data_IF_756216807142
#
_entry.id   IF_756216807142
#
_cell.length_a   1.000
_cell.length_b   1.000
_cell.length_c   1.000
_cell.angle_alpha   90.00
_cell.angle_beta   90.00
_cell.angle_gamma   90.00
#
_symmetry.space_group_name_H-M   'P 1'
#
loop_
_entity.id
_entity.type
_entity.pdbx_description
1 polymer ?
#
# COMPACT_ATOMS: atom_id res chain seq x y z
N UNK A 1 18.71 10.59 2.76
CA UNK A 1 18.92 9.43 2.91
C UNK A 1 19.87 9.31 1.33
N UNK A 2 19.61 10.39 0.29
CA UNK A 2 20.35 10.14 -0.83
C UNK A 2 21.24 10.77 -0.99
N UNK A 3 21.77 12.16 -0.51
CA UNK A 3 23.26 12.71 0.15
C UNK A 3 24.27 11.70 0.97
N UNK A 4 23.14 11.21 1.70
CA UNK A 4 23.99 10.06 2.59
C UNK A 4 24.66 8.92 1.54
N UNK A 5 24.21 8.46 0.35
CA UNK A 5 24.78 7.30 0.07
C UNK A 5 25.72 7.90 -1.12
N UNK A 6 25.27 9.13 -1.64
CA UNK A 6 26.94 9.36 -2.57
C UNK A 6 27.68 9.77 -1.37
N UNK A 7 27.84 10.29 -0.39
CA UNK A 7 28.58 10.53 0.41
C UNK A 7 29.53 9.35 0.54
N UNK A 8 28.90 8.31 0.53
CA UNK A 8 29.80 6.53 0.65
C UNK A 8 29.90 6.39 -0.52
N UNK A 9 29.19 6.86 -1.89
CA UNK A 9 29.54 6.00 -2.82
C UNK A 9 30.66 6.74 -3.63
N UNK A 10 30.59 8.07 -3.70
CA UNK A 10 31.47 8.87 -4.26
C UNK A 10 32.98 8.55 -3.34
N UNK A 11 33.36 7.61 -2.35
CA UNK A 11 34.43 7.95 -1.46
C UNK A 11 35.00 8.59 -0.69
N UNK A 12 33.79 9.44 -0.39
CA UNK A 12 34.08 10.86 0.46
C UNK A 12 34.37 10.44 2.15
N UNK A 13 33.37 10.06 2.38
CA UNK A 13 33.02 9.44 4.27
C UNK A 13 32.83 7.73 4.11
N UNK A 14 33.48 7.53 5.27
CA UNK A 14 32.89 5.75 5.59
C UNK A 14 31.72 6.10 6.05
N UNK A 15 31.27 4.61 5.70
CA UNK A 15 29.46 4.31 5.91
C UNK A 15 29.20 4.57 7.08
N UNK A 16 30.18 4.08 8.44
CA UNK A 16 29.97 4.38 10.04
C UNK A 16 29.98 5.60 10.21
N UNK A 17 30.84 6.61 9.52
CA UNK A 17 30.23 7.99 9.60
C UNK A 17 29.52 8.78 9.45
N UNK A 18 29.08 8.50 7.86
CA UNK A 18 27.98 9.21 7.41
C UNK A 18 26.46 8.49 8.16
N UNK A 19 26.62 7.01 8.76
CA UNK A 19 25.21 6.94 9.87
C UNK A 19 25.37 7.49 10.66
N UNK A 20 26.18 8.10 11.53
CA UNK A 20 26.49 8.89 12.91
C UNK A 20 26.04 10.31 12.49
N UNK A 21 26.86 10.84 11.24
CA UNK A 21 26.44 11.94 10.83
C UNK A 21 24.74 12.40 10.48
N UNK A 22 24.32 11.60 9.90
CA UNK A 22 22.91 11.24 9.31
C UNK A 22 21.93 10.92 9.77
N UNK A 23 22.38 10.13 11.44
CA UNK A 23 21.50 8.95 12.09
C UNK A 23 20.52 8.34 11.39
N UNK A 24 20.99 7.34 10.37
CA UNK A 24 20.80 6.66 9.80
C UNK A 24 21.11 5.31 10.18
N UNK A 25 20.68 4.14 10.58
CA UNK A 25 20.48 2.71 10.64
C UNK A 25 21.45 2.58 9.48
N UNK A 26 23.17 1.77 10.03
CA UNK A 26 23.26 0.95 8.76
C UNK A 26 23.05 -0.42 7.60
N UNK A 27 21.67 -0.72 8.32
CA UNK A 27 20.74 -1.69 7.00
C UNK A 27 19.84 -1.07 6.76
N UNK A 28 19.63 0.56 7.09
CA UNK A 28 18.71 1.12 5.91
C UNK A 28 19.23 1.63 4.55
N UNK A 29 20.87 2.47 5.15
CA UNK A 29 21.70 2.88 4.22
C UNK A 29 22.14 1.67 3.64
N UNK A 30 22.50 0.64 3.75
CA UNK A 30 22.49 -0.74 3.05
C UNK A 30 21.26 -0.65 1.64
N UNK A 31 20.73 -1.19 2.50
CA UNK A 31 19.45 -1.51 1.54
C UNK A 31 18.92 -0.34 0.77
N UNK A 32 19.11 1.48 0.57
CA UNK A 32 19.24 2.26 -0.23
C UNK A 32 19.90 2.11 -1.16
N UNK A 33 21.17 2.47 -0.99
CA UNK A 33 22.49 1.99 -1.69
C UNK A 33 22.31 0.99 -2.91
N UNK A 34 21.81 -0.49 -2.37
CA UNK A 34 21.37 -1.22 -3.27
C UNK A 34 20.22 -1.01 -4.09
N UNK A 35 19.42 -0.91 -3.86
CA UNK A 35 17.87 0.05 -4.69
C UNK A 35 18.31 1.07 -5.61
N UNK A 36 19.04 1.57 -5.29
CA UNK A 36 20.33 2.62 -6.63
C UNK A 36 21.45 2.07 -7.42
N UNK A 37 21.10 1.07 -6.69
CA UNK A 37 22.26 0.30 -7.79
C UNK A 37 21.13 -0.77 -8.81
N UNK A 38 20.31 -0.78 -8.40
CA UNK A 38 19.30 -1.64 -9.01
C UNK A 38 18.64 -0.71 -10.14
N UNK A 39 18.32 0.39 -9.65
CA UNK A 39 17.22 0.96 -10.39
C UNK A 39 17.87 3.01 -10.27
N UNK A 40 18.70 3.38 -10.95
CA UNK A 40 19.76 4.12 -10.60
C UNK A 40 18.36 5.93 -11.34
N UNK A 41 17.65 5.35 -11.89
CA UNK A 41 17.31 6.85 -12.62
C UNK A 41 15.58 6.96 -11.61
N UNK A 42 15.23 6.05 -10.84
CA UNK A 42 13.98 6.42 -9.93
C UNK A 42 14.46 5.84 -8.65
N UNK A 43 15.39 6.43 -7.84
CA UNK A 43 15.55 5.82 -6.36
C UNK A 43 13.98 6.04 -5.65
N UNK A 44 13.57 4.85 -5.39
CA UNK A 44 12.50 5.19 -4.37
C UNK A 44 12.85 5.32 -2.72
N UNK A 45 11.94 6.08 -2.49
CA UNK A 45 12.38 6.73 -0.93
C UNK A 45 10.96 6.23 0.03
N UNK A 46 11.17 5.58 1.18
CA UNK A 46 10.54 6.00 2.23
C UNK A 46 9.83 4.28 1.68
N UNK A 47 8.68 3.87 2.30
CA UNK A 47 7.78 2.72 1.62
C UNK A 47 6.84 2.65 0.54
N UNK A 48 7.29 1.86 -0.05
CA UNK A 48 6.56 1.93 -1.38
C UNK A 48 4.91 2.74 -1.43
N UNK A 49 4.49 2.76 -2.57
CA UNK A 49 3.10 3.08 -2.45
C UNK A 49 2.21 2.08 -2.03
N UNK A 50 1.32 2.05 -1.61
CA UNK A 50 0.24 0.83 -1.21
C UNK A 50 -0.12 -0.05 -1.93
N UNK A 51 0.15 -1.25 -2.27
CA UNK A 51 -0.72 -1.53 -3.58
C UNK A 51 -2.21 -1.79 -3.17
N UNK A 52 -2.71 -0.74 -4.38
CA UNK A 52 -3.99 -0.86 -4.52
C UNK A 52 -4.59 -2.02 -5.75
N UNK A 53 -5.84 -2.62 -5.27
CA UNK A 53 -5.95 -3.97 -6.47
C UNK A 53 -7.12 -2.63 -7.08
N UNK A 54 -8.02 -1.68 -6.37
CA UNK A 54 -8.92 -1.37 -7.00
C UNK A 54 -8.73 -0.09 -7.67
N UNK A 55 -8.90 0.86 -8.32
CA UNK A 55 -8.83 2.09 -8.94
C UNK A 55 -9.71 2.68 -8.18
N UNK A 56 -9.44 3.75 -7.98
CA UNK A 56 -10.49 4.81 -6.57
C UNK A 56 -12.00 4.80 -7.40
N UNK A 57 -11.88 4.93 -8.50
CA UNK A 57 -13.85 4.45 -9.12
C UNK A 57 -14.29 3.49 -8.52
N UNK A 58 -13.39 1.92 -8.67
CA UNK A 58 -13.86 0.48 -8.71
C UNK A 58 -13.95 0.60 -7.11
N UNK A 59 -13.11 1.42 -6.14
CA UNK A 59 -13.37 1.31 -4.77
C UNK A 59 -14.10 2.03 -4.64
N UNK A 60 -15.37 3.31 -5.27
CA UNK A 60 -16.34 3.49 -4.83
C UNK A 60 -17.71 2.53 -5.32
N UNK A 61 -17.52 2.66 -6.27
CA UNK A 61 -18.95 1.55 -6.99
C UNK A 61 -19.19 -0.28 -6.24
N UNK A 62 -17.53 -0.45 -5.82
CA UNK A 62 -17.66 -1.52 -4.81
C UNK A 62 -18.00 -0.95 -3.52
N UNK A 63 -18.08 0.06 -2.96
CA UNK A 63 -18.41 0.22 -1.72
C UNK A 63 -20.12 0.68 -1.35
N UNK A 64 -20.46 1.17 -2.85
CA UNK A 64 -21.93 1.62 -2.69
C UNK A 64 -22.61 0.47 -3.03
N UNK A 65 -22.27 -0.95 -4.00
CA UNK A 65 -22.52 -1.95 -3.92
C UNK A 65 -22.59 -2.97 -2.59
N UNK A 66 -21.36 -2.72 -1.90
CA UNK A 66 -21.73 -3.52 -0.29
C UNK A 66 -22.87 -2.62 0.48
N UNK A 67 -22.66 -1.31 0.03
CA UNK A 67 -23.92 -0.66 1.20
C UNK A 67 -25.27 -1.41 0.53
N UNK A 68 -25.58 -1.23 -0.55
CA UNK A 68 -26.90 -1.89 -1.08
C UNK A 68 -26.98 -3.27 -0.06
N UNK A 69 -26.22 -4.06 -0.55
CA UNK A 69 -26.62 -5.57 0.23
C UNK A 69 -26.24 -5.65 1.48
N UNK A 70 -25.84 -4.88 2.38
CA UNK A 70 -25.89 -4.79 4.01
C UNK A 70 -27.19 -4.07 4.44
N UNK A 71 -27.72 -3.46 3.34
CA UNK A 71 -29.24 -2.87 3.75
C UNK A 71 -30.06 -4.24 3.37
N UNK A 72 -30.23 -4.71 2.12
CA UNK A 72 -31.02 -5.93 1.84
C UNK A 72 -30.40 -7.33 2.74
N UNK A 73 -29.69 -7.44 3.18
CA UNK A 73 -28.92 -8.84 4.08
C UNK A 73 -29.19 -8.32 5.36
N UNK A 74 -29.40 -7.23 6.16
CA UNK A 74 -29.41 -6.62 7.83
C UNK A 74 -27.89 -6.98 7.63
N UNK A 75 -26.90 -6.85 7.55
CA UNK A 75 -25.47 -7.01 7.17
C UNK A 75 -24.52 -7.24 6.45
N UNK A 76 -23.42 -7.24 6.46
CA UNK A 76 -22.49 -7.98 5.67
C UNK A 76 -21.33 -8.20 6.62
N UNK A 77 -20.69 -9.74 6.52
CA UNK A 77 -20.11 -10.06 7.29
C UNK A 77 -18.36 -9.97 6.17
N UNK A 78 -17.47 -9.69 7.70
CA UNK A 78 -15.60 -9.38 6.69
C UNK A 78 -15.45 -10.78 6.10
N UNK A 79 -15.95 -11.87 6.01
CA UNK A 79 -15.79 -13.38 4.76
C UNK A 79 -16.28 -12.98 3.40
N UNK A 80 -17.63 -12.27 3.59
CA UNK A 80 -18.51 -11.69 2.79
C UNK A 80 -18.08 -10.75 1.35
N UNK A 81 -17.63 -9.59 2.50
CA UNK A 81 -16.91 -8.11 1.31
C UNK A 81 -15.55 -8.75 0.95
N UNK A 82 -15.05 -9.86 1.38
CA UNK A 82 -13.66 -10.43 0.82
C UNK A 82 -14.08 -11.30 -0.38
N UNK A 83 -14.89 -12.18 -0.37
CA UNK A 83 -15.24 -12.91 -1.58
C UNK A 83 -15.76 -12.12 -2.08
N UNK A 84 -17.11 -10.96 -2.20
CA UNK A 84 -17.22 -10.08 -3.50
C UNK A 84 -16.06 -9.47 -3.80
N UNK A 85 -14.94 -8.96 -3.21
CA UNK A 85 -13.59 -8.06 -3.55
C UNK A 85 -13.23 -9.32 -4.40
N UNK A 86 -12.82 -10.40 -3.85
CA UNK A 86 -12.35 -11.34 -4.97
C UNK A 86 -13.29 -11.58 -6.94
N UNK A 87 -14.03 -11.72 -6.54
CA UNK A 87 -15.24 -12.03 -7.64
C UNK A 87 -15.03 -10.80 -8.48
N UNK A 88 -15.15 -9.11 -7.53
CA UNK A 88 -15.13 -8.47 -8.57
C UNK A 88 -13.55 -8.15 -9.28
N UNK A 89 -12.48 -8.20 -8.49
CA UNK A 89 -11.29 -8.53 -9.33
C UNK A 89 -11.06 -9.04 -10.67
N UNK A 90 -11.56 -10.36 -10.10
CA UNK A 90 -11.17 -11.78 -11.11
C UNK A 90 -12.53 -11.26 -12.35
N UNK A 91 -13.80 -10.44 -12.09
CA UNK A 91 -13.82 -10.12 -12.79
C UNK A 91 -14.04 -8.78 -13.90
N UNK A 92 -13.08 -8.26 -13.55
CA UNK A 92 -12.13 -6.79 -13.80
C UNK A 92 -10.71 -6.95 -14.22
N UNK A 93 -10.28 -8.75 -14.25
CA UNK A 93 -9.01 -9.02 -15.03
C UNK A 93 -7.86 -8.58 -13.96
N UNK A 94 -7.87 -7.84 -12.77
CA UNK A 94 -7.12 -7.56 -12.16
C UNK A 94 -6.03 -8.36 -11.32
N UNK A 95 -5.05 -7.18 -11.51
CA UNK A 95 -3.52 -8.60 -10.76
C UNK A 95 -3.83 -8.19 -8.92
N UNK A 96 -4.28 -9.43 -8.91
CA UNK A 96 -4.39 -10.08 -7.83
C UNK A 96 -3.21 -11.03 -7.25
N UNK A 97 -3.41 -11.40 -5.82
CA UNK A 97 -2.20 -11.83 -5.05
C UNK A 97 -2.66 -13.19 -5.16
N UNK A 98 -1.73 -14.30 -5.43
CA UNK A 98 -1.91 -15.56 -5.61
C UNK A 98 -2.59 -16.33 -4.23
N UNK A 99 -2.64 -15.48 -3.32
CA UNK A 99 -3.26 -16.07 -1.84
C UNK A 99 -4.72 -15.16 -2.12
N UNK A 100 -5.31 -14.74 -3.05
CA UNK A 100 -6.73 -14.24 -2.98
C UNK A 100 -7.35 -15.49 -3.99
N UNK A 101 -6.56 -16.15 -4.95
CA UNK A 101 -6.73 -17.08 -5.63
C UNK A 101 -7.01 -18.71 -5.22
N UNK A 102 -6.05 -18.64 -4.07
CA UNK A 102 -5.70 -19.80 -3.65
C UNK A 102 -7.45 -19.68 -2.39
N UNK A 103 -7.16 -18.76 -1.97
CA UNK A 103 -8.77 -18.82 -0.96
C UNK A 103 -9.84 -18.71 -1.11
N UNK A 104 -9.76 -17.94 -2.58
CA UNK A 104 -11.04 -17.32 -3.49
C UNK A 104 -12.03 -16.09 -2.65
N UNK A 105 -11.22 -15.84 -1.99
CA UNK A 105 -11.33 -14.27 -1.38
C UNK A 105 -9.93 -13.40 -0.92
N UNK A 106 -10.54 -12.23 -0.92
CA UNK A 106 -9.40 -11.72 -0.80
C UNK A 106 -8.54 -11.04 0.67
N UNK A 107 -7.35 -10.43 1.16
CA UNK A 107 -6.75 -10.92 2.22
C UNK A 107 -7.20 -10.05 3.18
N UNK A 108 -7.17 -10.49 4.65
CA UNK A 108 -7.61 -9.49 5.41
C UNK A 108 -6.87 -8.27 5.83
N UNK A 109 -5.89 -7.87 5.49
CA UNK A 109 -4.85 -7.03 5.25
C UNK A 109 -5.60 -5.83 4.29
N UNK A 110 -5.79 -6.51 3.30
CA UNK A 110 -6.60 -5.73 2.09
C UNK A 110 -7.39 -5.56 2.64
N UNK A 111 -8.69 -5.67 3.54
CA UNK A 111 -10.36 -5.53 3.79
C UNK A 111 -9.64 -4.70 5.08
N UNK A 112 -8.63 -4.06 5.86
CA UNK A 112 -8.64 -3.37 6.85
C UNK A 112 -8.11 -1.85 6.17
N UNK A 113 -7.50 -2.19 4.77
CA UNK A 113 -6.88 -1.03 4.48
C UNK A 113 -8.56 -0.54 3.52
N UNK A 114 -8.99 -1.16 2.90
CA UNK A 114 -10.34 -0.95 2.60
C UNK A 114 -10.68 0.11 2.98
N UNK A 115 -11.34 -0.35 4.88
CA UNK A 115 -12.28 0.33 5.60
C UNK A 115 -11.95 1.61 6.25
N UNK A 116 -10.11 1.08 6.55
CA UNK A 116 -9.62 2.49 6.85
C UNK A 116 -9.34 3.88 6.26
N UNK A 117 -9.13 3.03 4.91
CA UNK A 117 -9.44 4.39 3.70
C UNK A 117 -10.21 5.24 4.18
N UNK A 118 -11.76 4.85 4.07
CA UNK A 118 -13.12 5.47 3.90
C UNK A 118 -13.19 5.99 5.24
N UNK A 119 -12.57 5.29 6.58
CA UNK A 119 -12.85 6.30 8.03
C UNK A 119 -11.95 7.49 7.70
N UNK A 120 -11.18 7.74 6.85
CA UNK A 120 -10.28 8.80 6.61
C UNK A 120 -10.84 9.80 6.11
N UNK A 121 -11.71 9.43 4.58
CA UNK A 121 -12.00 10.39 4.00
C UNK A 121 -13.64 10.88 4.57
N UNK A 122 -14.04 10.01 5.75
CA UNK A 122 -14.82 10.81 6.69
C UNK A 122 -14.96 11.94 7.20
N UNK A 123 -13.63 12.29 7.67
CA UNK A 123 -13.07 13.28 8.98
C UNK A 123 -12.31 14.57 8.14
N UNK A 124 -12.52 14.65 6.46
CA UNK A 124 -12.29 15.35 5.16
C UNK A 124 -13.42 16.08 5.25
N UNK A 125 -14.99 15.95 5.22
CA UNK A 125 -15.82 16.27 5.18
C UNK A 125 -16.36 17.52 6.03
N UNK A 126 -15.82 17.17 7.40
CA UNK A 126 -16.79 17.93 8.54
C UNK A 126 -15.80 19.09 9.01
N UNK A 127 -14.87 19.77 8.19
CA UNK A 127 -13.88 20.86 8.50
C UNK A 127 -14.34 22.19 7.09
N UNK A 128 -15.55 22.16 6.92
CA UNK A 128 -16.29 22.96 6.15
C UNK A 128 -17.37 23.52 6.26
N UNK A 129 -17.56 24.10 7.30
CA UNK A 129 -19.00 25.12 7.49
C UNK A 129 -18.36 25.80 8.55
#
# INVERSE_FOLDING_TARGET
MQRAAELVTNGNKSLRQVCRDYEISKTSLIRFMERLKENPEKPRFGYGAPRLVFSKYQETSLSEYLLTLAQIFHGLGPKDVRRLAYECAFKYELKIAETWHSNIMAGKDWLTRFFGKKQSSFHQKTRGH
#
